data_IF_767142262424
#
_entry.id   IF_767142262424
#
_cell.length_a   1.000
_cell.length_b   1.000
_cell.length_c   1.000
_cell.angle_alpha   90.00
_cell.angle_beta   90.00
_cell.angle_gamma   90.00
#
_symmetry.space_group_name_H-M   'P 1'
#
loop_
_entity.id
_entity.type
_entity.pdbx_description
1 polymer ?
#
# COMPACT_ATOMS: atom_id res chain seq x y z
N UNK A 1 11.79 -12.22 -10.79
CA UNK A 1 10.44 -11.29 -10.41
C UNK A 1 9.89 -11.97 -9.81
N UNK A 2 9.04 -11.86 -8.66
CA UNK A 2 8.12 -12.27 -7.79
C UNK A 2 6.82 -11.93 -8.11
N UNK A 3 5.32 -12.48 -8.80
CA UNK A 3 4.40 -12.09 -9.00
C UNK A 3 3.28 -12.20 -8.42
N UNK A 4 3.03 -12.87 -7.51
CA UNK A 4 2.29 -13.60 -6.82
C UNK A 4 1.90 -13.32 -6.03
N UNK A 5 0.48 -12.60 -5.09
CA UNK A 5 0.00 -12.03 -4.06
C UNK A 5 -1.56 -12.44 -3.86
N UNK A 6 -1.54 -12.49 -2.51
CA UNK A 6 -3.14 -13.18 -1.82
C UNK A 6 -3.03 -11.91 -0.95
N UNK A 7 -4.12 -10.95 -1.32
CA UNK A 7 -5.10 -10.52 -0.89
C UNK A 7 -5.77 -10.95 0.73
N UNK A 8 -6.17 -10.47 1.49
CA UNK A 8 -7.12 -11.08 2.26
C UNK A 8 -6.58 -12.24 3.25
N UNK A 9 -5.31 -12.58 3.48
CA UNK A 9 -4.61 -13.93 4.31
C UNK A 9 -5.02 -14.52 5.08
N UNK A 10 -4.84 -13.17 6.05
CA UNK A 10 -4.89 -13.24 7.74
C UNK A 10 -5.88 -12.70 8.28
N UNK A 11 -5.58 -11.28 8.24
CA UNK A 11 -6.27 -10.07 9.13
C UNK A 11 -6.48 -9.33 7.95
N UNK A 12 -7.36 -8.44 8.18
CA UNK A 12 -7.85 -7.12 7.52
C UNK A 12 -7.48 -5.88 8.32
N UNK A 13 -6.54 -5.06 7.02
CA UNK A 13 -5.87 -3.81 8.27
C UNK A 13 -6.41 -2.94 7.20
N UNK A 14 -7.46 -2.65 6.41
CA UNK A 14 -7.36 -1.78 4.81
C UNK A 14 -6.97 -1.78 4.23
N UNK A 15 -7.16 -0.20 3.07
CA UNK A 15 -6.25 -0.50 1.95
C UNK A 15 -4.75 -0.17 1.97
N UNK A 16 -3.81 -0.67 1.26
CA UNK A 16 -2.87 -0.34 1.26
C UNK A 16 -2.01 0.28 -0.69
N UNK A 17 -1.90 1.77 -0.32
CA UNK A 17 -2.31 2.60 -1.08
C UNK A 17 -0.53 2.86 -1.47
N UNK A 18 -0.35 2.57 -2.83
CA UNK A 18 1.11 3.59 -3.39
C UNK A 18 1.06 4.98 -2.71
N UNK A 19 2.65 5.00 -2.33
CA UNK A 19 2.48 6.73 -1.84
C UNK A 19 2.85 7.67 -2.73
N UNK A 20 2.96 7.42 -3.97
CA UNK A 20 2.79 8.49 -5.31
C UNK A 20 1.19 8.16 -5.84
N UNK A 21 0.10 7.80 -5.33
CA UNK A 21 -1.21 7.55 -5.31
C UNK A 21 -2.11 8.04 -4.34
N UNK A 22 -1.24 8.50 -3.25
CA UNK A 22 -1.81 9.70 -2.23
C UNK A 22 -2.04 10.76 -2.27
N UNK A 23 -3.64 11.07 -2.34
CA UNK A 23 -4.35 12.48 -2.85
C UNK A 23 -4.72 13.66 -1.74
N UNK A 24 -3.88 13.63 -1.17
CA UNK A 24 -2.99 15.03 -0.17
C UNK A 24 -2.82 16.22 -0.54
N UNK A 25 -2.10 16.21 -1.45
CA UNK A 25 -2.10 17.42 -2.37
C UNK A 25 -2.20 17.67 -3.53
N UNK A 26 -2.44 19.06 -4.21
CA UNK A 26 -2.62 18.71 -5.76
C UNK A 26 -1.32 18.77 -6.78
N UNK A 27 -1.39 18.29 -8.08
CA UNK A 27 -2.27 17.41 -8.61
C UNK A 27 -3.00 16.32 -8.13
N UNK A 28 -4.25 16.09 -8.06
CA UNK A 28 -5.26 15.27 -7.45
C UNK A 28 -5.40 14.04 -8.31
N UNK A 29 -5.08 12.67 -7.85
CA UNK A 29 -5.93 11.49 -9.04
C UNK A 29 -7.04 11.77 -9.49
N UNK A 30 -7.48 11.51 -8.15
CA UNK A 30 -9.27 11.27 -8.26
C UNK A 30 -9.94 12.70 -7.76
N UNK A 31 -9.91 13.90 -8.15
CA UNK A 31 -10.09 15.07 -7.61
C UNK A 31 -10.01 15.39 -6.55
N UNK A 32 -11.25 16.63 -5.96
CA UNK A 32 -10.81 17.10 -4.89
C UNK A 32 -11.37 16.49 -3.55
N UNK A 33 -12.12 15.47 -3.89
CA UNK A 33 -13.07 14.75 -2.67
C UNK A 33 -12.06 13.86 -2.29
N UNK A 34 -11.88 13.68 -0.47
CA UNK A 34 -11.16 12.82 0.17
C UNK A 34 -11.38 11.24 -0.38
N UNK A 35 -10.25 10.22 -0.82
CA UNK A 35 -10.55 8.92 -0.90
C UNK A 35 -11.06 8.20 -0.31
N UNK A 36 -12.16 7.18 -0.68
CA UNK A 36 -12.14 6.05 0.95
C UNK A 36 -11.01 5.28 1.43
N UNK A 37 -10.35 4.85 0.40
CA UNK A 37 -9.08 4.09 0.65
C UNK A 37 -8.12 4.45 1.77
N UNK A 38 -8.03 6.03 1.37
CA UNK A 38 -6.95 7.15 2.02
C UNK A 38 -7.52 6.61 3.77
N UNK A 39 -8.56 6.85 3.66
CA UNK A 39 -9.22 7.02 4.96
C UNK A 39 -9.43 5.22 5.18
N UNK A 40 -9.49 4.43 4.84
CA UNK A 40 -9.43 3.20 5.65
C UNK A 40 -8.20 2.43 5.18
N UNK A 41 -7.06 3.29 5.36
CA UNK A 41 -5.28 2.84 5.13
C UNK A 41 -5.10 3.28 6.27
N UNK A 42 -3.92 2.06 7.00
CA UNK A 42 -2.63 2.72 7.68
C UNK A 42 -2.25 4.08 7.54
N UNK A 43 -1.66 4.47 6.14
CA UNK A 43 -1.05 5.15 6.35
C UNK A 43 -0.18 5.73 5.20
N UNK A 44 0.33 6.62 4.08
CA UNK A 44 0.88 6.61 2.95
C UNK A 44 2.50 5.92 3.31
N UNK A 45 2.59 5.39 4.12
CA UNK A 45 4.00 4.95 4.22
C UNK A 45 4.24 3.33 4.54
N UNK A 46 2.57 2.93 4.61
CA UNK A 46 2.38 1.17 4.60
C UNK A 46 2.80 0.18 3.62
N UNK A 47 2.99 1.24 2.54
CA UNK A 47 3.04 0.49 0.66
C UNK A 47 4.64 0.45 1.00
N UNK A 48 5.73 1.52 0.57
CA UNK A 48 6.81 1.22 0.77
C UNK A 48 7.64 0.27 1.97
N UNK A 49 7.03 0.56 3.07
CA UNK A 49 7.50 -0.39 4.12
C UNK A 49 7.10 -1.96 4.03
N UNK A 50 5.96 -2.26 3.58
CA UNK A 50 5.76 -3.62 3.94
C UNK A 50 6.41 -4.14 2.04
N UNK A 51 6.52 -3.59 1.25
CA UNK A 51 7.59 -4.04 -0.24
C UNK A 51 9.19 -3.97 0.79
N UNK A 52 9.54 -3.16 0.90
CA UNK A 52 10.88 -3.34 1.62
C UNK A 52 10.85 -4.60 2.90
N UNK A 53 10.21 -4.80 3.71
CA UNK A 53 10.01 -6.06 4.41
C UNK A 53 10.38 -7.04 3.38
N UNK A 54 8.65 -7.51 2.53
CA UNK A 54 9.01 -8.18 1.58
C UNK A 54 9.98 -8.37 0.90
N UNK A 55 10.32 -7.55 0.35
CA UNK A 55 12.12 -7.83 -0.45
C UNK A 55 13.20 -8.33 0.57
N UNK A 56 12.80 -8.13 1.90
CA UNK A 56 14.03 -8.79 2.40
C UNK A 56 13.32 -10.10 2.93
N UNK A 57 12.71 -10.67 3.56
CA UNK A 57 11.94 -11.79 4.02
C UNK A 57 12.45 -12.96 2.37
N UNK A 58 12.01 -11.89 0.94
CA UNK A 58 11.90 -12.76 -0.04
C UNK A 58 13.71 -13.36 -0.36
N UNK A 59 14.62 -12.16 0.11
CA UNK A 59 16.74 -12.49 -0.38
C UNK A 59 16.70 -13.77 0.45
N UNK A 60 16.16 -13.21 2.30
CA UNK A 60 16.71 -14.38 2.87
C UNK A 60 15.77 -15.88 3.06
N UNK A 61 15.21 -15.82 2.26
CA UNK A 61 14.31 -17.35 2.00
C UNK A 61 15.28 -18.46 1.26
N UNK A 62 15.78 -19.76 1.63
CA UNK A 62 16.61 -20.30 0.39
C UNK A 62 16.28 -20.97 -0.77
#
# INVERSE_FOLDING_TARGET
>A
MFRFGIGLANDEIGYIIPKSQWDVEAPYVYGENPCYGEQNSLGPETAPLLYNELRQILREMP
#
